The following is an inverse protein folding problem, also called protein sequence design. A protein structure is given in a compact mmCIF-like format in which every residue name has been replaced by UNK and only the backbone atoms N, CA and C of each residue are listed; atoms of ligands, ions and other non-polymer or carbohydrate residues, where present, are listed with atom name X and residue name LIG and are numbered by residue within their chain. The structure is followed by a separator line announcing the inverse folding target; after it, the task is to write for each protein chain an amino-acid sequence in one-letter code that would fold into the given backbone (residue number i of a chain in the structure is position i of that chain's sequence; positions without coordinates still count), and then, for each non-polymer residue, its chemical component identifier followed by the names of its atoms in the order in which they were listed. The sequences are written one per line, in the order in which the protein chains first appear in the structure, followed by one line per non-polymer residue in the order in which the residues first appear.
data_IF_094162067504
#
_entry.id   IF_094162067504
#
_cell.length_a   1.000
_cell.length_b   1.000
_cell.length_c   1.000
_cell.angle_alpha   90.00
_cell.angle_beta   90.00
_cell.angle_gamma   90.00
#
_symmetry.space_group_name_H-M   'P 1'
#
loop_
_entity.id
_entity.type
_entity.pdbx_description
1 polymer ?
#
# COMPACT_ATOMS: atom_id res chain seq x y z
N UNK A 1 -17.45 36.74 66.42
CA UNK A 1 -18.50 35.89 65.72
C UNK A 1 -18.12 35.64 64.07
N UNK A 2 -17.32 34.54 64.06
CA UNK A 2 -16.87 34.07 62.72
C UNK A 2 -17.25 33.28 61.99
N UNK A 3 -17.54 33.85 60.58
CA UNK A 3 -18.23 32.84 59.89
C UNK A 3 -17.35 32.21 59.00
N UNK A 4 -17.27 31.13 58.74
CA UNK A 4 -16.43 30.16 58.37
C UNK A 4 -17.00 29.55 56.83
N UNK A 5 -16.29 30.12 55.86
CA UNK A 5 -16.57 30.15 54.10
C UNK A 5 -15.84 28.49 53.81
N UNK A 6 -16.45 27.50 53.91
CA UNK A 6 -16.25 26.17 53.34
C UNK A 6 -16.10 26.39 51.64
N UNK A 7 -14.79 26.43 51.10
CA UNK A 7 -14.92 26.28 49.67
C UNK A 7 -15.02 25.04 48.87
N UNK A 8 -16.02 24.29 48.23
CA UNK A 8 -16.29 23.26 47.61
C UNK A 8 -15.27 23.37 46.46
N UNK A 9 -14.53 22.37 46.23
CA UNK A 9 -13.81 22.15 45.09
C UNK A 9 -14.41 20.98 44.11
N UNK A 10 -15.37 21.73 43.23
CA UNK A 10 -15.58 20.79 42.16
C UNK A 10 -14.40 20.27 41.05
N UNK A 11 -14.65 18.91 41.26
CA UNK A 11 -13.68 18.20 40.69
C UNK A 11 -13.75 17.72 38.93
N UNK A 12 -13.77 18.84 37.92
CA UNK A 12 -14.51 18.44 36.73
C UNK A 12 -13.42 17.51 35.64
N UNK A 13 -14.15 15.59 36.41
CA UNK A 13 -13.68 14.68 35.71
C UNK A 13 -13.93 14.81 33.85
N UNK A 14 -12.63 15.30 33.28
CA UNK A 14 -12.68 15.30 31.70
C UNK A 14 -12.97 14.45 31.29
N UNK A 15 -13.87 13.36 30.78
CA UNK A 15 -14.12 12.35 30.03
C UNK A 15 -13.66 12.30 28.71
N UNK A 16 -12.05 12.18 27.94
CA UNK A 16 -11.40 12.34 27.04
C UNK A 16 -11.78 10.79 26.36
N UNK A 17 -13.01 10.85 25.59
CA UNK A 17 -13.44 10.09 24.73
C UNK A 17 -12.49 9.54 23.18
N UNK A 18 -11.47 8.95 23.53
CA UNK A 18 -10.49 8.64 22.65
C UNK A 18 -11.21 8.19 21.37
N UNK A 19 -11.94 8.77 20.61
CA UNK A 19 -12.38 8.19 18.99
C UNK A 19 -10.97 7.87 18.26
N UNK A 20 -10.60 6.07 18.55
CA UNK A 20 -10.26 5.04 17.38
C UNK A 20 -10.70 5.61 16.33
N UNK A 21 -9.76 6.33 15.50
CA UNK A 21 -10.09 6.42 13.46
C UNK A 21 -9.23 4.79 13.67
N UNK A 22 -10.31 4.10 13.10
CA UNK A 22 -10.09 2.75 12.16
C UNK A 22 -9.73 2.91 11.06
N UNK A 23 -8.34 3.06 10.60
CA UNK A 23 -8.12 3.11 9.20
C UNK A 23 -8.13 1.90 8.41
N UNK A 24 -9.35 2.39 6.90
CA UNK A 24 -10.22 1.45 6.50
C UNK A 24 -8.31 0.10 6.41
N UNK A 25 -8.99 -0.96 6.74
CA UNK A 25 -8.04 -1.96 6.07
C UNK A 25 -7.94 -1.95 4.33
N UNK A 26 -6.68 -2.09 4.01
CA UNK A 26 -6.43 -2.49 2.28
C UNK A 26 -7.35 -3.28 2.23
N UNK A 27 -7.95 -3.21 1.29
CA UNK A 27 -9.08 -4.52 0.70
C UNK A 27 -8.06 -5.65 -0.23
N UNK A 28 -8.01 -6.60 0.12
CA UNK A 28 -7.11 -7.89 0.62
C UNK A 28 -7.13 -8.64 -0.84
N UNK A 29 -6.67 -8.41 -1.55
CA UNK A 29 -6.53 -9.74 -2.77
C UNK A 29 -6.02 -11.13 -2.26
N UNK A 30 -6.70 -12.03 -3.10
CA UNK A 30 -6.25 -13.30 -2.19
C UNK A 30 -5.16 -13.36 -1.27
N UNK A 31 -5.06 -13.60 -0.25
CA UNK A 31 -4.21 -14.00 0.38
C UNK A 31 -3.31 -14.96 0.45
N UNK A 32 -2.25 -14.64 -0.47
CA UNK A 32 -1.04 -15.91 -0.34
C UNK A 32 -0.57 -16.45 1.09
N UNK A 33 -1.55 -17.66 1.69
CA UNK A 33 -1.80 -18.47 2.75
C UNK A 33 -0.29 -18.56 3.88
N UNK A 34 -0.09 -17.31 4.25
CA UNK A 34 1.23 -17.58 5.54
C UNK A 34 2.41 -17.69 5.02
N UNK A 35 2.50 -16.64 4.30
CA UNK A 35 3.96 -16.77 3.68
C UNK A 35 4.84 -15.10 4.15
N UNK A 36 5.75 -15.18 5.02
CA UNK A 36 6.55 -14.25 5.52
C UNK A 36 7.93 -14.23 3.98
N UNK A 37 7.45 -12.70 3.39
CA UNK A 37 8.77 -12.14 2.50
C UNK A 37 10.51 -13.19 3.17
N UNK A 38 10.65 -13.34 1.90
CA UNK A 38 12.29 -14.05 1.96
C UNK A 38 13.03 -12.88 2.53
N UNK A 39 14.12 -13.16 2.40
CA UNK A 39 15.29 -12.34 2.61
C UNK A 39 15.67 -11.70 1.86
N UNK A 40 16.25 -10.14 1.40
CA UNK A 40 16.47 -9.32 0.85
C UNK A 40 17.17 -10.18 -0.37
N UNK A 41 17.26 -10.10 -2.03
CA UNK A 41 17.68 -10.83 -2.97
C UNK A 41 17.49 -12.09 -3.14
N UNK A 42 16.12 -12.79 -2.36
CA UNK A 42 15.44 -13.71 -2.67
C UNK A 42 13.92 -13.83 -3.04
N UNK A 43 13.18 -14.33 -3.89
CA UNK A 43 11.64 -14.71 -4.40
C UNK A 43 10.87 -15.85 -3.69
N UNK A 44 9.77 -15.60 -3.22
CA UNK A 44 9.32 -16.63 -2.77
C UNK A 44 8.57 -17.94 -4.76
N UNK A 45 8.84 -18.76 -4.67
CA UNK A 45 8.07 -19.83 -5.43
C UNK A 45 7.13 -20.09 -4.71
N UNK A 46 6.13 -20.16 -5.39
CA UNK A 46 4.68 -20.75 -4.64
C UNK A 46 4.40 -21.92 -5.10
N UNK A 47 5.06 -22.31 -6.53
CA UNK A 47 5.11 -23.83 -6.74
C UNK A 47 6.08 -24.58 -6.00
N UNK A 48 7.40 -24.34 -5.73
CA UNK A 48 8.29 -25.37 -5.06
C UNK A 48 8.52 -25.16 -3.25
N UNK A 49 7.29 -23.88 -2.90
CA UNK A 49 6.97 -23.40 -1.66
C UNK A 49 8.88 -23.12 -0.70
N UNK A 50 9.57 -21.91 -1.78
CA UNK A 50 10.53 -22.08 -1.08
C UNK A 50 11.08 -20.59 -1.42
N UNK A 51 11.89 -19.87 -0.83
CA UNK A 51 12.47 -18.89 -0.99
C UNK A 51 13.80 -19.02 -2.41
N UNK A 52 13.42 -18.62 -3.78
CA UNK A 52 14.50 -18.88 -4.60
C UNK A 52 15.43 -17.56 -4.93
N UNK A 53 16.47 -17.59 -5.28
CA UNK A 53 17.33 -16.29 -5.85
C UNK A 53 16.26 -15.50 -6.52
N UNK A 54 16.19 -14.07 -6.76
CA UNK A 54 15.64 -13.19 -7.52
C UNK A 54 16.28 -12.95 -8.57
N UNK A 55 15.82 -13.82 -9.82
CA UNK A 55 16.35 -13.22 -10.98
C UNK A 55 15.61 -13.25 -11.76
N UNK A 56 15.57 -12.68 -13.27
CA UNK A 56 14.93 -12.36 -14.33
C UNK A 56 14.47 -14.08 -14.48
N UNK A 57 12.88 -14.64 -14.90
CA UNK A 57 12.63 -15.79 -14.89
C UNK A 57 12.50 -17.22 -13.93
N UNK A 58 13.09 -16.38 -13.28
CA UNK A 58 13.43 -17.62 -11.71
C UNK A 58 11.91 -17.92 -11.38
N UNK A 59 10.94 -17.33 -11.64
CA UNK A 59 9.79 -17.84 -11.48
C UNK A 59 8.76 -17.17 -12.32
N UNK A 60 7.37 -17.37 -12.50
CA UNK A 60 6.72 -16.66 -13.32
C UNK A 60 6.18 -15.67 -13.06
N UNK A 61 5.73 -14.58 -13.77
CA UNK A 61 5.40 -13.10 -13.81
C UNK A 61 4.84 -12.80 -13.11
N UNK A 62 3.41 -13.91 -13.10
CA UNK A 62 2.30 -13.06 -11.64
C UNK A 62 2.92 -13.55 -10.43
N UNK A 63 3.78 -14.73 -10.29
CA UNK A 63 4.60 -15.06 -8.82
C UNK A 63 5.06 -13.39 -8.76
N UNK A 64 5.71 -12.95 -9.37
CA UNK A 64 6.71 -11.45 -9.08
C UNK A 64 5.49 -10.59 -8.43
N UNK A 65 4.59 -10.56 -9.24
CA UNK A 65 3.03 -9.54 -8.95
C UNK A 65 2.90 -9.65 -7.72
N UNK A 66 2.70 -11.21 -7.22
CA UNK A 66 1.97 -11.49 -5.73
C UNK A 66 3.39 -11.17 -5.08
N UNK A 67 4.28 -11.56 -5.23
CA UNK A 67 5.61 -11.58 -4.29
C UNK A 67 5.62 -9.80 -3.65
N UNK A 68 5.67 -9.04 -4.88
CA UNK A 68 5.27 -7.61 -5.24
C UNK A 68 4.45 -7.02 -4.44
N UNK A 69 3.11 -7.49 -3.93
CA UNK A 69 2.02 -7.14 -3.25
C UNK A 69 2.43 -7.37 -1.63
N UNK A 70 3.43 -8.83 -1.59
CA UNK A 70 3.14 -8.97 0.08
C UNK A 70 4.50 -8.02 0.50
N UNK A 71 5.26 -7.75 -0.33
CA UNK A 71 6.55 -7.00 0.09
C UNK A 71 5.76 -5.39 0.39
N UNK A 72 5.11 -4.80 -0.21
CA UNK A 72 4.08 -3.62 -0.25
C UNK A 72 3.49 -3.60 0.98
N UNK A 73 2.84 -4.63 0.96
CA UNK A 73 2.32 -5.10 2.99
C UNK A 73 3.02 -4.41 3.88
N UNK A 74 4.22 -5.13 3.66
CA UNK A 74 5.55 -5.47 4.53
C UNK A 74 5.99 -3.63 4.61
N UNK A 75 5.86 -3.27 3.77
CA UNK A 75 6.49 -1.37 3.38
C UNK A 75 7.66 -1.51 3.35
N UNK A 76 8.39 -2.40 2.60
CA UNK A 76 9.68 -3.12 1.64
C UNK A 76 9.16 -2.71 0.29
N UNK A 77 8.97 -1.41 -0.20
CA UNK A 77 9.07 -0.33 -1.39
C UNK A 77 10.33 -0.28 -2.82
N UNK A 78 11.03 -0.26 -1.87
CA UNK A 78 12.32 -0.52 -2.90
C UNK A 78 12.48 -1.84 -3.40
N UNK A 79 12.45 -3.04 -3.00
CA UNK A 79 12.17 -4.62 -3.28
C UNK A 79 10.91 -4.54 -4.16
N UNK A 80 9.68 -4.00 -3.99
CA UNK A 80 8.64 -4.32 -4.48
C UNK A 80 9.21 -3.92 -6.06
N UNK A 81 9.71 -2.54 -6.15
CA UNK A 81 10.60 -1.94 -7.51
C UNK A 81 11.31 -3.30 -8.17
N UNK A 82 12.44 -3.53 -7.35
CA UNK A 82 13.45 -4.56 -7.81
C UNK A 82 12.52 -5.69 -8.34
N UNK A 83 11.45 -6.49 -7.50
CA UNK A 83 10.82 -7.64 -7.67
C UNK A 83 10.27 -7.09 -9.29
N UNK A 84 9.13 -6.36 -9.61
CA UNK A 84 8.68 -5.76 -10.83
C UNK A 84 9.69 -5.73 -11.38
N UNK A 85 10.76 -5.30 -11.39
CA UNK A 85 11.63 -5.24 -12.61
C UNK A 85 12.51 -6.58 -13.26
N UNK A 86 12.28 -7.20 -12.56
CA UNK A 86 13.05 -9.14 -13.02
C UNK A 86 11.30 -10.01 -13.62
N UNK A 87 10.26 -9.14 -13.79
CA UNK A 87 9.24 -9.88 -15.00
C UNK A 87 9.37 -9.88 -16.22
N UNK A 88 9.43 -10.57 -17.09
CA UNK A 88 9.75 -10.86 -18.23
C UNK A 88 8.41 -9.73 -19.08
N UNK A 89 7.19 -9.28 -18.82
CA UNK A 89 6.39 -8.48 -18.92
C UNK A 89 6.02 -7.74 -17.97
N UNK A 90 6.72 -6.59 -17.55
CA UNK A 90 6.22 -5.44 -16.39
C UNK A 90 5.27 -4.37 -16.68
N UNK A 91 4.53 -4.46 -17.92
CA UNK A 91 3.58 -3.65 -18.73
C UNK A 91 1.95 -3.86 -18.57
N UNK A 92 1.63 -4.91 -17.28
CA UNK A 92 0.38 -5.10 -16.92
C UNK A 92 -0.15 -4.01 -16.01
N UNK A 93 -1.84 -4.29 -16.34
CA UNK A 93 -1.99 -3.10 -15.34
C UNK A 93 -2.08 -3.74 -13.48
N UNK A 94 -1.57 -5.09 -13.49
CA UNK A 94 -1.16 -5.04 -11.88
C UNK A 94 0.01 -4.69 -11.46
N UNK A 95 1.03 -4.85 -12.33
CA UNK A 95 2.26 -4.73 -12.22
C UNK A 95 3.04 -3.21 -12.17
N UNK A 96 1.86 -2.56 -13.19
CA UNK A 96 1.46 -0.58 -12.80
C UNK A 96 1.24 -0.37 -11.46
N UNK A 97 0.26 -1.10 -11.11
CA UNK A 97 -0.48 -0.51 -9.99
C UNK A 97 0.39 -0.94 -8.67
N UNK A 98 1.20 -1.93 -8.97
CA UNK A 98 2.34 -1.75 -7.68
C UNK A 98 3.43 -1.14 -7.29
N UNK A 99 3.91 -0.87 -8.87
CA UNK A 99 4.88 0.33 -9.09
C UNK A 99 4.54 1.74 -8.88
N UNK A 100 2.85 1.93 -9.10
CA UNK A 100 2.76 3.59 -8.74
C UNK A 100 2.39 2.93 -6.90
N UNK A 101 2.10 2.54 -6.58
CA UNK A 101 1.81 2.11 -5.21
C UNK A 101 3.38 2.30 -4.60
N UNK A 102 4.06 1.80 -4.56
CA UNK A 102 5.68 1.87 -4.19
C UNK A 102 6.10 2.85 -4.24
N UNK A 103 6.18 3.34 -5.60
CA UNK A 103 6.36 4.82 -5.94
C UNK A 103 6.03 5.49 -5.03
N UNK A 104 4.66 6.16 -5.04
CA UNK A 104 4.21 6.97 -4.38
C UNK A 104 4.72 7.22 -2.60
N UNK A 105 4.30 5.78 -1.86
CA UNK A 105 5.20 5.55 -0.90
C UNK A 105 6.26 5.91 -0.49
N UNK A 106 7.15 5.87 -1.50
CA UNK A 106 8.77 6.49 -1.54
C UNK A 106 8.62 8.10 -1.63
N UNK A 107 7.65 8.43 -1.71
CA UNK A 107 7.44 10.26 -1.89
C UNK A 107 7.81 10.39 -3.37
N UNK A 108 7.66 9.51 -4.21
CA UNK A 108 7.36 10.30 -5.43
C UNK A 108 6.67 9.79 -6.29
N UNK A 109 5.21 10.99 -6.27
CA UNK A 109 3.98 10.73 -5.94
C UNK A 109 3.59 10.83 -7.45
N UNK A 110 4.32 11.95 -8.31
CA UNK A 110 4.14 11.83 -9.57
C UNK A 110 4.44 11.00 -10.47
N UNK A 111 5.31 10.32 -10.01
CA UNK A 111 5.74 9.35 -10.96
C UNK A 111 4.59 7.78 -10.93
N UNK A 112 4.37 8.04 -9.67
CA UNK A 112 3.49 7.27 -9.09
C UNK A 112 1.85 7.39 -9.78
N UNK A 113 1.59 8.66 -9.69
CA UNK A 113 0.82 8.78 -10.83
C UNK A 113 1.00 8.37 -12.09
N UNK A 114 1.93 8.69 -12.73
CA UNK A 114 2.20 8.27 -14.01
C UNK A 114 1.88 6.42 -14.33
N UNK A 115 2.13 6.06 -13.44
CA UNK A 115 2.32 4.19 -13.36
C UNK A 115 0.58 4.39 -13.16
N UNK A 116 -0.27 4.86 -12.16
CA UNK A 116 -1.91 3.73 -12.28
C UNK A 116 -2.13 4.77 -13.53
N UNK A 117 -2.08 5.67 -13.80
CA UNK A 117 -2.65 6.31 -15.64
C UNK A 117 -2.57 5.32 -16.59
N UNK A 118 -1.36 4.83 -16.78
CA UNK A 118 -1.09 3.67 -17.40
C UNK A 118 -1.55 2.63 -17.04
N UNK A 119 -1.82 2.20 -15.64
CA UNK A 119 -2.46 1.04 -15.27
C UNK A 119 -4.09 1.46 -15.92
N UNK A 120 -4.24 1.98 -15.41
CA UNK A 120 -5.91 2.57 -16.20
C UNK A 120 -6.18 2.32 -17.47
N UNK A 121 -5.29 2.82 -18.15
CA UNK A 121 -5.20 3.18 -19.54
C UNK A 121 -5.27 1.09 -20.36
N UNK A 122 -4.31 0.36 -19.48
CA UNK A 122 -4.44 -0.81 -19.87
C UNK A 122 -6.20 -1.74 -19.50
N UNK A 123 -6.21 -1.58 -18.54
CA UNK A 123 -7.50 -1.79 -18.10
C UNK A 123 -8.35 -0.66 -17.33
N UNK A 124 -8.93 -0.75 -17.39
CA UNK A 124 -10.15 0.92 -17.33
C UNK A 124 -11.17 0.22 -16.13
N UNK A 125 -11.01 -1.24 -16.06
CA UNK A 125 -12.33 -1.60 -14.86
C UNK A 125 -11.53 -2.11 -13.99
N UNK A 126 -10.21 -2.08 -13.32
CA UNK A 126 -9.32 -2.23 -12.59
C UNK A 126 -10.60 -1.30 -11.28
N UNK A 127 -10.60 -1.47 -10.29
CA UNK A 127 -11.26 -0.04 -9.64
C UNK A 127 -10.21 -0.17 -8.85
N UNK A 128 -9.56 -1.03 -7.98
CA UNK A 128 -8.44 -0.84 -7.02
C UNK A 128 -7.01 0.11 -7.49
N UNK A 129 -6.66 0.57 -8.97
CA UNK A 129 -6.01 1.37 -9.13
C UNK A 129 -6.39 2.61 -9.24
N UNK A 130 -7.94 2.79 -10.10
CA UNK A 130 -8.52 4.12 -10.09
C UNK A 130 -8.37 4.52 -8.18
N UNK A 131 -9.06 3.94 -7.43
CA UNK A 131 -8.70 4.25 -6.44
C UNK A 131 -7.39 5.07 -5.90
N UNK A 132 -6.17 4.30 -6.31
CA UNK A 132 -4.85 4.69 -5.56
C UNK A 132 -4.58 5.60 -6.53
N UNK A 133 -5.44 5.80 -7.96
CA UNK A 133 -4.42 7.63 -8.99
C UNK A 133 -5.93 8.30 -8.24
N UNK A 134 -7.29 8.23 -7.55
CA UNK A 134 -7.52 8.90 -6.98
C UNK A 134 -6.93 9.80 -5.63
N UNK A 135 -6.27 9.21 -4.84
CA UNK A 135 -5.80 9.40 -3.60
C UNK A 135 -4.69 10.18 -4.03
N UNK A 136 -3.94 9.80 -5.03
CA UNK A 136 -2.92 10.18 -5.22
C UNK A 136 -2.87 12.08 -5.64
N UNK A 137 -3.87 11.57 -6.73
CA UNK A 137 -4.53 13.43 -7.05
C UNK A 137 -4.72 14.18 -5.69
N UNK A 138 -5.50 13.58 -4.52
CA UNK A 138 -5.82 14.44 -4.04
C UNK A 138 -4.25 14.78 -2.75
N UNK A 139 -3.52 14.00 -3.07
CA UNK A 139 -2.16 14.29 -2.51
C UNK A 139 -1.61 15.45 -2.62
N UNK A 140 -1.42 15.35 -4.20
CA UNK A 140 -1.05 16.60 -4.75
C UNK A 140 -1.74 17.49 -4.67
N UNK A 141 -2.99 17.52 -4.04
CA UNK A 141 -3.90 18.92 -4.04
C UNK A 141 -4.79 19.00 -5.39
N UNK A 142 -5.28 18.14 -5.93
CA UNK A 142 -5.65 18.36 -7.31
C UNK A 142 -7.26 17.54 -7.48
N UNK A 143 -7.89 17.62 -6.34
CA UNK A 143 -9.30 16.97 -6.32
C UNK A 143 -10.09 16.94 -7.57
N UNK A 144 -9.99 17.52 -8.32
CA UNK A 144 -10.38 18.09 -9.64
C UNK A 144 -10.30 16.76 -10.30
N UNK A 145 -9.17 16.18 -10.55
CA UNK A 145 -8.69 14.84 -11.00
C UNK A 145 -9.19 13.54 -10.35
N UNK A 146 -9.38 13.72 -8.76
CA UNK A 146 -9.76 12.33 -7.99
C UNK A 146 -11.24 11.83 -8.38
N UNK A 147 -11.61 12.39 -8.81
CA UNK A 147 -13.59 12.57 -9.37
C UNK A 147 -13.61 11.77 -10.57
N UNK A 148 -12.40 11.81 -11.14
CA UNK A 148 -12.28 10.36 -12.83
C UNK A 148 -12.61 9.27 -12.34
#
# INVERSE_FOLDING_TARGET
MQISTRSANIALAGLFLATALSVPAFAAGPEPSGTKPCDKGMVWDGNTNKCVPATQGAIPDEGFADYAYLLAQEGRYEEVLATLDLMQNPETAEALNYRGYATRKLGRVDEGIAHYERAVALDPDYTLVREYLGEAYLIKGRPDLAKA
#
